data_IF_246384975359
#
_entry.id   IF_246384975359
#
_cell.length_a   1.000
_cell.length_b   1.000
_cell.length_c   1.000
_cell.angle_alpha   90.00
_cell.angle_beta   90.00
_cell.angle_gamma   90.00
#
_symmetry.space_group_name_H-M   'P 1'
#
loop_
_entity.id
_entity.type
_entity.pdbx_description
1 polymer ?
#
# COMPACT_ATOMS: atom_id res chain seq x y z
N UNK A 1 -1.78 -14.87 5.72
CA UNK A 1 -1.01 -14.02 5.88
C UNK A 1 -0.18 -12.69 4.99
N UNK A 2 -0.03 -13.07 3.44
CA UNK A 2 0.27 -12.46 2.45
C UNK A 2 -1.10 -11.69 1.78
N UNK A 3 -1.57 -10.48 1.50
CA UNK A 3 -2.39 -9.99 0.80
C UNK A 3 -2.12 -9.29 0.19
N UNK A 4 -2.26 -9.75 -1.34
CA UNK A 4 -2.16 -9.09 -2.59
C UNK A 4 -3.19 -8.93 -3.89
N UNK A 5 -3.09 -7.71 -3.57
CA UNK A 5 -3.88 -6.59 -4.18
C UNK A 5 -3.62 -5.74 -5.70
N UNK A 6 -4.03 -6.25 -6.46
CA UNK A 6 -4.10 -5.87 -8.08
C UNK A 6 -4.61 -5.08 -8.31
N UNK A 7 -4.81 -3.65 -8.84
CA UNK A 7 -5.70 -3.39 -9.40
C UNK A 7 -5.18 -1.65 -10.45
N UNK A 8 -6.23 -1.54 -11.25
CA UNK A 8 -6.22 -0.25 -12.41
C UNK A 8 -6.06 0.59 -11.48
N UNK A 9 -5.77 2.00 -12.24
CA UNK A 9 -5.25 3.15 -11.88
C UNK A 9 -7.19 3.68 -11.18
N UNK A 10 -6.84 4.61 -10.24
CA UNK A 10 -7.85 4.95 -9.28
C UNK A 10 -8.81 3.84 -8.90
N UNK A 11 -8.73 2.56 -8.49
CA UNK A 11 -9.45 1.49 -8.06
C UNK A 11 -9.67 2.33 -6.70
N UNK A 12 -9.10 2.67 -5.99
CA UNK A 12 -8.79 3.29 -4.15
C UNK A 12 -8.70 1.96 -3.71
N UNK A 13 -7.43 1.03 -3.87
CA UNK A 13 -7.00 0.21 -3.25
C UNK A 13 -6.49 0.76 -2.21
N UNK A 14 -5.30 1.47 -2.26
CA UNK A 14 -4.14 1.96 -1.14
C UNK A 14 -5.50 2.51 -0.27
N UNK A 15 -5.67 3.31 -0.75
CA UNK A 15 -6.82 3.97 0.43
C UNK A 15 -7.60 3.10 0.88
N UNK A 16 -8.13 2.26 0.67
CA UNK A 16 -9.26 1.27 1.64
C UNK A 16 -7.74 0.23 2.39
N UNK A 17 -7.05 -0.02 1.66
CA UNK A 17 -5.96 -0.54 2.91
C UNK A 17 -5.48 -0.17 3.99
N UNK A 18 -5.50 1.50 3.82
CA UNK A 18 -4.33 2.02 4.67
C UNK A 18 -6.17 2.75 5.91
N UNK A 19 -7.34 2.69 5.45
CA UNK A 19 -8.61 2.83 5.98
C UNK A 19 -8.46 1.25 7.13
N UNK A 20 -8.51 0.27 6.75
CA UNK A 20 -8.05 -1.09 7.11
C UNK A 20 -7.12 -1.41 8.14
N UNK A 21 -6.25 -0.27 8.22
CA UNK A 21 -4.56 -0.37 8.97
C UNK A 21 -5.25 0.61 9.88
N UNK A 22 -6.00 1.95 9.59
CA UNK A 22 -6.57 2.68 10.81
C UNK A 22 -7.65 1.73 11.66
N UNK A 23 -8.36 1.27 11.24
CA UNK A 23 -9.20 0.07 11.61
C UNK A 23 -9.04 -0.95 13.03
N UNK A 24 -7.80 -1.64 11.78
CA UNK A 24 -6.91 -2.43 13.12
C UNK A 24 -5.91 -1.48 14.46
N UNK A 25 -5.76 -0.90 14.09
CA UNK A 25 -5.06 0.41 15.22
C UNK A 25 -6.25 0.47 16.24
N UNK A 26 -7.42 0.71 15.78
CA UNK A 26 -8.53 0.70 17.03
C UNK A 26 -8.78 -0.65 17.70
N UNK A 27 -8.94 -1.54 16.86
CA UNK A 27 -9.38 -2.79 17.27
C UNK A 27 -8.63 -3.56 18.25
N UNK A 28 -7.43 -3.06 18.01
CA UNK A 28 -6.05 -3.82 18.58
C UNK A 28 -5.26 -2.69 19.21
N UNK A 29 -6.44 -1.50 20.08
CA UNK A 29 -6.54 -0.95 20.98
C UNK A 29 -4.79 -0.81 21.75
N UNK A 30 -3.47 0.02 22.46
CA UNK A 30 -2.82 -0.33 23.22
C UNK A 30 -2.20 -2.07 23.34
N UNK A 31 -2.12 -2.35 22.06
CA UNK A 31 -1.11 -3.74 22.11
C UNK A 31 0.14 -3.72 21.51
N UNK A 32 0.75 -2.59 21.50
CA UNK A 32 1.89 -2.08 20.94
C UNK A 32 2.54 -2.58 19.75
N UNK A 33 1.11 -2.73 18.74
CA UNK A 33 1.83 -3.40 17.31
C UNK A 33 2.50 -2.10 16.67
N UNK A 34 3.28 -2.15 15.90
CA UNK A 34 4.05 -1.96 15.00
C UNK A 34 3.92 -2.34 13.55
N UNK A 35 3.52 -1.18 13.00
CA UNK A 35 3.16 -1.02 11.60
C UNK A 35 3.96 -0.40 10.66
N UNK A 36 4.61 -1.07 9.28
CA UNK A 36 5.44 -0.24 8.90
C UNK A 36 4.31 -0.07 7.28
N UNK A 37 4.73 1.13 6.60
CA UNK A 37 4.25 1.45 5.35
C UNK A 37 5.02 2.15 4.64
N UNK A 38 5.54 1.41 3.49
CA UNK A 38 7.09 1.20 2.74
C UNK A 38 6.58 1.70 0.89
N UNK A 39 7.34 2.38 0.84
CA UNK A 39 7.33 2.79 -0.80
C UNK A 39 8.99 2.55 -1.20
N UNK A 40 9.12 2.36 -2.43
CA UNK A 40 10.47 2.76 -2.79
C UNK A 40 11.30 3.79 -2.36
N UNK A 41 10.47 5.58 -2.56
CA UNK A 41 11.30 6.81 -2.80
C UNK A 41 10.43 7.50 -1.42
N UNK A 42 11.23 8.08 -0.61
CA UNK A 42 10.61 9.26 -0.36
C UNK A 42 9.70 10.30 -0.27
N UNK A 43 10.05 10.99 -1.61
CA UNK A 43 9.09 12.00 -2.16
C UNK A 43 7.70 11.09 -2.46
N UNK A 44 7.95 9.64 -3.34
CA UNK A 44 6.53 9.10 -3.51
C UNK A 44 5.92 8.62 -2.71
N UNK A 45 6.90 8.00 -1.57
CA UNK A 45 5.98 7.65 -0.35
C UNK A 45 4.75 8.94 0.54
N UNK A 46 5.31 9.92 0.40
CA UNK A 46 4.91 11.20 1.06
C UNK A 46 3.89 11.92 0.33
N UNK A 47 4.08 11.23 -0.94
CA UNK A 47 2.94 12.17 -1.86
C UNK A 47 1.95 10.86 -2.32
N UNK A 48 1.71 10.19 -1.68
CA UNK A 48 0.67 8.96 -1.83
C UNK A 48 0.79 8.32 -0.79
N UNK A 49 1.33 7.15 -0.14
CA UNK A 49 0.34 6.60 0.92
C UNK A 49 0.32 7.33 2.53
N UNK A 50 1.53 8.28 2.78
CA UNK A 50 1.84 9.16 3.81
C UNK A 50 0.83 10.31 4.18
N UNK A 51 0.34 11.00 2.74
CA UNK A 51 -0.32 11.50 2.30
C UNK A 51 -2.16 11.46 2.75
N UNK A 52 -2.45 9.86 2.37
CA UNK A 52 -3.47 9.11 2.31
C UNK A 52 -3.60 9.13 3.81
N UNK A 53 -3.36 8.61 4.55
CA UNK A 53 -2.82 8.07 5.67
C UNK A 53 -3.40 9.40 6.95
N UNK A 54 -2.48 10.33 6.57
CA UNK A 54 -2.73 11.64 7.56
C UNK A 54 -4.06 12.14 6.98
N UNK A 55 -4.86 12.42 6.02
CA UNK A 55 -5.84 12.72 5.74
C UNK A 55 -6.89 11.99 6.20
N UNK A 56 -7.15 10.02 6.20
CA UNK A 56 -7.74 9.47 6.61
C UNK A 56 -8.13 9.98 8.22
N UNK A 57 -6.70 10.26 9.05
CA UNK A 57 -6.78 10.54 10.81
C UNK A 57 -7.20 11.75 10.98
N UNK A 58 -6.93 12.78 9.67
CA UNK A 58 -7.66 14.21 10.07
C UNK A 58 -9.04 14.07 10.19
N UNK A 59 -9.63 13.25 8.71
CA UNK A 59 -11.06 13.60 8.38
C UNK A 59 -11.55 12.92 9.87
N UNK A 60 -11.07 11.50 10.47
CA UNK A 60 -11.61 10.76 11.29
C UNK A 60 -11.45 11.61 12.68
N UNK A 61 -10.92 12.53 12.76
CA UNK A 61 -10.90 13.36 13.92
C UNK A 61 -9.54 12.76 15.43
N UNK A 62 -8.66 11.94 14.27
CA UNK A 62 -7.73 10.76 15.36
C UNK A 62 -6.65 11.56 15.47
N UNK A 63 -6.01 12.73 14.17
CA UNK A 63 -5.04 13.25 14.60
C UNK A 63 -4.98 14.17 15.86
N UNK A 64 -3.53 14.58 16.16
CA UNK A 64 -2.91 15.28 17.40
C UNK A 64 -1.47 15.31 17.30
N UNK A 65 -0.38 16.84 17.15
CA UNK A 65 0.69 16.60 16.73
C UNK A 65 1.07 15.91 17.99
N UNK A 66 0.80 16.03 19.01
CA UNK A 66 1.61 15.33 19.72
C UNK A 66 2.22 13.96 19.61
N UNK A 67 1.22 13.12 18.93
CA UNK A 67 1.45 11.56 18.50
C UNK A 67 2.16 11.67 17.33
N UNK A 68 2.59 12.63 16.73
CA UNK A 68 3.31 12.87 14.86
C UNK A 68 4.83 13.24 15.18
N UNK A 69 5.68 12.37 15.50
CA UNK A 69 7.23 12.53 15.31
C UNK A 69 7.71 12.78 13.46
N UNK A 70 7.49 13.80 13.17
CA UNK A 70 7.23 14.46 11.56
C UNK A 70 9.35 13.79 11.25
N UNK A 71 10.05 14.19 11.85
CA UNK A 71 11.76 13.88 11.61
C UNK A 71 11.81 12.33 11.74
N UNK A 72 10.92 11.35 12.45
CA UNK A 72 11.15 10.39 12.24
C UNK A 72 10.37 9.09 11.39
N UNK A 73 9.32 10.31 11.09
CA UNK A 73 7.99 9.90 10.35
C UNK A 73 7.01 8.53 10.90
N UNK A 74 6.73 8.56 11.91
CA UNK A 74 5.91 7.95 12.60
C UNK A 74 4.46 8.61 13.45
N UNK A 75 3.27 7.96 13.46
CA UNK A 75 2.61 8.45 14.18
C UNK A 75 1.66 6.99 15.55
N UNK A 76 2.12 7.58 16.69
CA UNK A 76 1.23 6.76 17.53
C UNK A 76 -0.50 6.76 17.45
N UNK A 77 -0.64 5.88 17.49
CA UNK A 77 -2.23 5.77 17.04
C UNK A 77 -2.90 4.54 17.92
N UNK A 78 -3.69 4.86 18.79
CA UNK A 78 -4.40 3.80 19.41
C UNK A 78 -3.67 3.44 20.24
N UNK A 79 -2.01 3.49 20.69
CA UNK A 79 -1.04 2.97 21.35
C UNK A 79 -0.19 1.67 20.63
N UNK A 80 -0.22 1.85 19.19
CA UNK A 80 0.19 1.14 18.46
C UNK A 80 1.24 2.53 17.26
N UNK A 81 1.95 1.79 16.85
CA UNK A 81 3.11 2.53 15.94
C UNK A 81 3.01 2.23 14.60
N UNK A 82 2.38 3.73 13.67
CA UNK A 82 2.75 3.86 12.35
C UNK A 82 3.83 4.03 11.91
N UNK A 83 4.78 3.22 11.21
CA UNK A 83 6.02 3.97 10.68
C UNK A 83 6.21 4.40 9.32
N UNK A 84 6.52 5.09 8.90
CA UNK A 84 6.49 5.40 6.99
C UNK A 84 8.39 5.16 6.59
N UNK A 85 8.83 4.21 5.87
CA UNK A 85 9.82 4.05 5.66
C UNK A 85 10.28 4.55 4.01
N UNK A 86 10.80 4.29 3.16
CA UNK A 86 11.21 4.32 2.13
C UNK A 86 12.70 3.44 1.90
N UNK A 87 13.06 2.38 0.71
CA UNK A 87 14.22 2.13 0.57
C UNK A 87 15.68 2.90 0.24
N UNK A 88 15.42 4.19 -0.17
CA UNK A 88 16.34 4.98 -0.03
C UNK A 88 17.02 5.20 1.32
N UNK A 89 16.63 4.94 2.12
CA UNK A 89 16.75 4.74 3.67
C UNK A 89 17.31 3.43 3.92
N UNK A 90 18.22 2.63 3.76
CA UNK A 90 18.18 1.55 3.79
C UNK A 90 18.71 0.70 5.05
N UNK A 91 19.08 1.69 5.92
CA UNK A 91 19.11 1.25 7.79
C UNK A 91 17.58 1.02 8.35
N UNK A 92 16.63 1.70 8.22
CA UNK A 92 15.81 1.46 8.49
C UNK A 92 14.78 0.24 8.33
N UNK A 93 14.88 -0.27 6.77
CA UNK A 93 15.06 -1.57 6.12
C UNK A 93 15.34 -2.81 6.69
N UNK A 94 16.86 -2.67 7.41
CA UNK A 94 16.66 -3.79 8.39
C UNK A 94 16.78 -3.60 9.44
N UNK A 95 16.46 -2.17 10.33
CA UNK A 95 16.50 -2.07 11.70
C UNK A 95 15.54 -2.86 12.70
N UNK A 96 14.24 -3.00 12.24
CA UNK A 96 13.52 -3.83 13.36
C UNK A 96 12.77 -4.38 12.66
N UNK A 97 12.06 -4.95 13.96
CA UNK A 97 10.93 -6.38 13.56
C UNK A 97 9.88 -5.63 13.83
N UNK A 98 8.70 -5.89 12.54
CA UNK A 98 7.34 -5.38 12.51
C UNK A 98 6.20 -6.31 12.47
N UNK A 99 5.06 -6.14 12.91
CA UNK A 99 3.78 -6.90 13.12
C UNK A 99 3.08 -7.02 11.80
N UNK A 100 3.01 -5.60 11.23
CA UNK A 100 2.37 -5.46 9.60
C UNK A 100 3.48 -5.06 8.99
N UNK A 101 3.22 -5.18 7.73
CA UNK A 101 4.19 -4.68 6.56
C UNK A 101 3.16 -4.22 5.47
N UNK A 102 2.97 -3.08 5.00
CA UNK A 102 2.42 -2.15 3.47
C UNK A 102 3.30 -1.93 3.02
N UNK A 103 3.49 -2.51 1.95
CA UNK A 103 4.34 -1.90 0.45
C UNK A 103 3.35 -1.33 -0.98
N UNK A 104 3.72 -0.11 -0.36
CA UNK A 104 3.14 0.69 -1.63
C UNK A 104 3.20 0.34 -3.04
N UNK A 105 3.18 0.27 -4.29
CA UNK A 105 3.64 -0.11 -5.38
C UNK A 105 4.70 -0.92 -5.07
N UNK A 106 4.27 -2.06 -4.75
CA UNK A 106 5.32 -3.10 -4.72
C UNK A 106 6.39 -3.96 -5.78
N UNK A 107 5.82 -3.49 -7.01
CA UNK A 107 6.33 -3.48 -8.36
C UNK A 107 7.16 -2.57 -8.73
N UNK A 108 7.72 -1.47 -7.39
CA UNK A 108 8.77 -0.07 -7.99
C UNK A 108 10.16 -1.44 -6.95
N UNK A 109 9.81 -2.49 -6.14
CA UNK A 109 10.61 -2.64 -5.65
C UNK A 109 11.50 -3.83 -5.67
N UNK A 110 12.73 -4.48 -5.53
CA UNK A 110 13.26 -5.87 -5.80
C UNK A 110 13.27 -6.91 -5.03
N UNK A 111 13.72 -7.81 -5.40
CA UNK A 111 13.28 -9.06 -4.71
C UNK A 111 14.39 -9.71 -3.52
N UNK A 112 15.22 -8.57 -3.55
CA UNK A 112 15.75 -8.11 -2.56
C UNK A 112 15.56 -8.31 -0.99
N UNK A 113 14.46 -6.80 -1.80
CA UNK A 113 14.16 -5.76 -0.49
C UNK A 113 13.17 -6.92 -0.23
N UNK A 114 12.10 -7.27 -0.48
CA UNK A 114 11.15 -7.89 -0.50
C UNK A 114 11.59 -8.57 0.54
N UNK A 115 12.48 -9.82 0.31
CA UNK A 115 12.98 -10.30 1.01
C UNK A 115 13.41 -10.38 2.71
N UNK A 116 14.03 -9.28 2.69
CA UNK A 116 14.40 -8.18 3.83
C UNK A 116 13.21 -7.74 4.44
N UNK A 117 12.19 -7.24 3.94
CA UNK A 117 11.22 -6.92 4.85
C UNK A 117 10.28 -7.85 5.38
N UNK A 118 10.00 -8.57 4.13
CA UNK A 118 9.16 -9.99 4.68
C UNK A 118 9.85 -10.94 5.95
N UNK A 119 11.18 -11.12 5.86
CA UNK A 119 11.42 -11.99 7.03
C UNK A 119 11.36 -10.89 8.58
N UNK A 120 11.69 -9.79 8.19
CA UNK A 120 11.14 -8.75 9.62
C UNK A 120 9.85 -8.63 9.74
N UNK A 121 8.70 -9.23 9.44
CA UNK A 121 7.20 -9.44 9.69
C UNK A 121 6.62 -10.31 9.94
N UNK A 122 6.33 -10.49 11.22
CA UNK A 122 6.00 -11.21 12.21
C UNK A 122 3.96 -11.72 11.74
N UNK A 123 3.73 -10.71 11.33
CA UNK A 123 1.68 -11.41 11.42
C UNK A 123 1.53 -11.22 9.39
N UNK A 124 1.09 -10.23 9.44
CA UNK A 124 0.60 -9.78 8.45
C UNK A 124 1.46 -9.16 7.05
N UNK A 125 1.36 -9.05 6.01
CA UNK A 125 1.73 -8.61 4.74
C UNK A 125 0.76 -7.74 3.52
N UNK A 126 0.82 -6.82 3.66
CA UNK A 126 -0.05 -6.26 2.40
C UNK A 126 0.67 -5.55 1.16
N UNK A 127 0.35 -6.04 -0.49
CA UNK A 127 1.55 -5.92 -1.02
C UNK A 127 -0.13 -4.88 -1.43
N UNK A 128 0.26 -3.64 -2.43
CA UNK A 128 -0.83 -3.38 -3.58
C UNK A 128 0.17 -3.22 -4.61
N UNK A 129 -0.40 -2.60 -6.42
CA UNK A 129 0.32 -2.45 -6.92
C UNK A 129 -0.56 -2.29 -7.94
N UNK A 130 -0.29 -1.57 -9.33
CA UNK A 130 -0.94 -1.90 -10.55
C UNK A 130 0.30 -2.45 -11.11
N UNK A 131 -0.90 -3.48 -12.27
CA UNK A 131 0.24 -4.52 -13.06
C UNK A 131 0.39 -4.40 -14.18
N UNK A 132 1.26 -2.99 -14.14
CA UNK A 132 2.30 -2.60 -15.96
C UNK A 132 3.58 -3.37 -16.03
N UNK A 133 4.00 -4.65 -15.13
CA UNK A 133 4.77 -5.58 -15.09
C UNK A 133 4.52 -6.82 -15.84
N UNK A 134 4.80 -7.33 -16.70
CA UNK A 134 4.63 -8.96 -17.00
C UNK A 134 5.82 -9.72 -16.12
N UNK A 135 6.90 -9.92 -16.44
CA UNK A 135 7.61 -10.60 -15.52
C UNK A 135 8.05 -9.51 -13.84
N UNK A 136 7.45 -10.14 -12.95
CA UNK A 136 8.17 -9.44 -11.35
C UNK A 136 7.74 -10.82 -10.57
N UNK A 137 9.09 -10.35 -9.90
CA UNK A 137 8.97 -11.42 -8.40
C UNK A 137 8.02 -11.52 -7.57
N UNK A 138 6.73 -10.89 -7.95
CA UNK A 138 5.02 -11.12 -7.25
C UNK A 138 4.84 -12.04 -7.84
N UNK A 139 4.14 -12.48 -9.07
CA UNK A 139 4.03 -13.21 -9.85
C UNK A 139 4.75 -14.66 -9.69
N UNK A 140 5.90 -15.09 -9.50
CA UNK A 140 6.42 -16.16 -9.62
C UNK A 140 6.74 -16.33 -8.08
N UNK A 141 7.11 -15.56 -7.19
CA UNK A 141 7.35 -15.78 -5.74
C UNK A 141 6.54 -15.38 -4.64
N UNK A 142 5.69 -14.74 -4.65
CA UNK A 142 4.54 -14.45 -3.58
C UNK A 142 3.13 -15.16 -4.14
N UNK A 143 2.49 -14.81 -5.60
CA UNK A 143 1.15 -14.90 -5.52
C UNK A 143 1.08 -17.22 -5.71
N UNK A 144 2.32 -17.60 -6.01
CA UNK A 144 2.41 -19.07 -5.95
C UNK A 144 2.33 -19.34 -4.60
N UNK A 145 2.28 -18.94 -3.48
CA UNK A 145 2.39 -19.07 -2.04
C UNK A 145 0.99 -19.76 -1.40
N UNK A 146 0.75 -20.57 -1.10
CA UNK A 146 -0.11 -20.61 0.01
C UNK A 146 -0.53 -20.19 0.92
N UNK A 147 0.51 -19.06 1.89
CA UNK A 147 -0.07 -17.96 2.60
C UNK A 147 -0.30 -17.11 1.93
N UNK A 148 -0.58 -16.71 0.33
CA UNK A 148 -0.82 -15.18 -0.35
C UNK A 148 -2.51 -15.66 -1.00
N UNK A 149 -3.14 -14.40 -0.89
CA UNK A 149 -4.66 -14.27 -1.27
C UNK A 149 -4.71 -13.11 -1.94
N UNK A 150 -5.33 -13.03 -3.09
CA UNK A 150 -5.06 -12.41 -3.90
C UNK A 150 -6.38 -11.91 -3.76
N UNK A 151 -7.04 -10.31 -4.47
CA UNK A 151 -7.46 -9.57 -4.92
C UNK A 151 -7.12 -8.80 -5.80
N UNK A 152 -8.23 -8.56 -6.97
CA UNK A 152 -8.75 -7.81 -8.11
C UNK A 152 -9.48 -6.34 -7.93
N UNK A 153 -9.06 -4.85 -8.24
CA UNK A 153 -10.30 -4.16 -7.94
C UNK A 153 -10.00 -3.21 -9.71
N UNK A 154 -10.68 -2.47 -9.77
CA UNK A 154 -11.00 -1.95 -11.05
C UNK A 154 -11.37 -0.26 -10.53
N UNK A 155 -11.46 0.66 -11.60
CA UNK A 155 -11.79 2.04 -11.12
C UNK A 155 -13.41 2.24 -10.59
N UNK A 156 -14.03 1.15 -11.29
CA UNK A 156 -15.25 0.77 -11.19
C UNK A 156 -15.39 0.43 -9.33
N UNK A 157 -14.41 0.16 -8.32
CA UNK A 157 -14.42 -0.49 -7.29
C UNK A 157 -14.16 1.07 -6.53
N UNK A 158 -13.86 2.61 -6.56
CA UNK A 158 -14.05 3.57 -6.42
C UNK A 158 -15.05 4.47 -6.16
N UNK A 159 -16.40 4.66 -5.67
CA UNK A 159 -17.45 5.13 -5.26
C UNK A 159 -17.33 7.00 -5.58
N UNK A 160 -16.24 7.14 -5.49
CA UNK A 160 -15.11 9.10 -5.71
C UNK A 160 -15.17 9.44 -6.75
N UNK A 161 -14.68 8.52 -7.50
CA UNK A 161 -14.16 9.21 -9.07
C UNK A 161 -15.61 10.03 -9.69
N UNK A 162 -14.97 11.11 -10.24
CA UNK A 162 -15.70 12.09 -11.10
C UNK A 162 -16.08 11.32 -12.39
N UNK A 163 -17.06 12.08 -12.98
CA UNK A 163 -17.43 11.35 -14.46
C UNK A 163 -16.26 11.38 -15.37
N UNK A 164 -15.51 12.60 -15.29
CA UNK A 164 -14.24 13.13 -15.91
C UNK A 164 -13.22 12.22 -16.07
N UNK A 165 -12.84 11.65 -14.96
CA UNK A 165 -11.95 10.64 -14.61
C UNK A 165 -12.27 9.42 -14.79
N UNK A 166 -13.84 9.29 -14.44
CA UNK A 166 -14.07 7.90 -15.70
C UNK A 166 -13.52 7.51 -16.98
N UNK A 167 -14.24 9.05 -17.57
CA UNK A 167 -13.95 9.04 -19.32
C UNK A 167 -13.07 9.01 -19.95
N UNK A 168 -11.99 9.29 -19.30
CA UNK A 168 -10.65 9.44 -19.41
C UNK A 168 -10.05 8.00 -19.09
N UNK A 169 -10.41 7.00 -18.16
CA UNK A 169 -9.74 6.12 -17.93
C UNK A 169 -10.86 5.05 -19.29
N UNK A 170 -11.87 5.24 -19.49
CA UNK A 170 -12.83 4.28 -20.85
C UNK A 170 -12.23 4.91 -21.96
N UNK A 171 -12.11 6.17 -22.12
CA UNK A 171 -11.04 6.59 -23.75
C UNK A 171 -10.08 5.36 -24.19
N UNK A 172 -8.94 4.59 -23.08
CA UNK A 172 -7.98 3.88 -23.36
C UNK A 172 -8.81 2.51 -23.86
N UNK A 173 -9.91 2.40 -23.76
CA UNK A 173 -10.72 1.03 -24.49
C UNK A 173 -10.73 1.31 -25.72
N UNK A 174 -10.52 2.57 -26.44
CA UNK A 174 -10.36 2.68 -28.26
C UNK A 174 -9.13 2.95 -28.63
N UNK A 175 -8.38 3.58 -27.53
CA UNK A 175 -6.89 4.43 -27.74
C UNK A 175 -5.80 3.64 -27.65
N UNK A 176 -5.75 2.77 -26.77
CA UNK A 176 -4.83 1.60 -25.71
C UNK A 176 -5.05 0.16 -25.29
N UNK A 177 -5.48 -0.55 -25.85
CA UNK A 177 -6.05 -1.89 -25.29
C UNK A 177 -5.19 -2.53 -24.00
N UNK A 178 -3.88 -2.18 -24.22
CA UNK A 178 -2.70 -2.74 -23.66
C UNK A 178 -2.69 -2.19 -22.14
N UNK A 179 -3.20 -0.29 -22.17
CA UNK A 179 -3.32 0.24 -21.70
C UNK A 179 -4.39 0.33 -20.60
N UNK A 180 -5.56 -0.13 -21.19
CA UNK A 180 -6.75 -0.22 -21.14
C UNK A 180 -6.88 -1.33 -19.97
N UNK A 181 -6.09 -3.10 -20.36
CA UNK A 181 -6.09 -3.58 -19.85
C UNK A 181 -5.28 -3.71 -18.32
N UNK A 182 -4.25 -2.94 -18.42
CA UNK A 182 -3.46 -2.83 -17.42
C UNK A 182 -4.47 -1.92 -15.87
N UNK A 183 -4.42 -0.46 -16.70
CA UNK A 183 -5.49 0.67 -15.80
C UNK A 183 -6.73 0.74 -15.43
N UNK A 184 -7.38 0.32 -16.61
CA UNK A 184 -8.51 0.05 -16.31
C UNK A 184 -9.52 -1.19 -16.13
N UNK A 185 -8.49 -2.09 -16.64
CA UNK A 185 -9.45 -3.47 -15.74
C UNK A 185 -8.79 -4.19 -14.94
N UNK A 186 -7.56 -3.46 -14.44
CA UNK A 186 -6.49 -4.20 -13.54
C UNK A 186 -5.73 -5.51 -13.67
N UNK A 187 -5.47 -5.76 -14.63
CA UNK A 187 -5.26 -6.68 -15.85
C UNK A 187 -3.70 -7.10 -15.84
N UNK A 188 -3.27 -8.15 -15.70
CA UNK A 188 -1.19 -7.84 -15.89
C UNK A 188 -1.11 -7.68 -17.48
N UNK A 189 -0.30 -6.88 -17.70
CA UNK A 189 0.46 -6.22 -18.70
C UNK A 189 1.27 -7.38 -19.77
#
# INVERSE_FOLDING_TARGET
>A
RISVNQGGTRSGKTYSILKVLVDYCWENKDCGSYITICRRTLPALKASAMRDFMEIIQKEGYYSEKYHNKSELTYELFGNTVEFISLDQPQKVRGRKRNILFINECNEIDLESWMQLSLRTTDKIILDYNPSDEFHWIYDKVMTRDDATFFKSTYLDNPFLSKSIIQEIERLKETDSNYWAVYGLGERG
#
